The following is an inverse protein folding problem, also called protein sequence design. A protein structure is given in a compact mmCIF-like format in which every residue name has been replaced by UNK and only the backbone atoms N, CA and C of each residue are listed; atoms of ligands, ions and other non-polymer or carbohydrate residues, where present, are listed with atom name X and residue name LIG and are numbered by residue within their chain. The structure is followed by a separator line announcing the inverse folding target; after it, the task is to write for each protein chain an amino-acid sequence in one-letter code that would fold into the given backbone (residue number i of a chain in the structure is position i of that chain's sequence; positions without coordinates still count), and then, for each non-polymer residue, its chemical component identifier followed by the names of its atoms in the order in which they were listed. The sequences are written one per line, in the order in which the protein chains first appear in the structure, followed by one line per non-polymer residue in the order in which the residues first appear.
data_IF_994070047627
#
_entry.id   IF_994070047627
#
_cell.length_a   1.000
_cell.length_b   1.000
_cell.length_c   1.000
_cell.angle_alpha   90.00
_cell.angle_beta   90.00
_cell.angle_gamma   90.00
#
_symmetry.space_group_name_H-M   'P 1'
#
loop_
_entity.id
_entity.type
_entity.pdbx_description
1 polymer ?
#
# COMPACT_ATOMS: atom_id res chain seq x y z
N UNK A 1 -21.02 -4.82 -9.74
CA UNK A 1 -20.00 -4.75 -8.29
C UNK A 1 -19.36 -6.34 -8.03
N UNK A 2 -17.95 -5.84 -7.07
CA UNK A 2 -17.31 -6.53 -6.80
C UNK A 2 -16.71 -6.53 -5.20
N UNK A 3 -17.08 -7.17 -4.52
CA UNK A 3 -17.32 -7.37 -2.74
C UNK A 3 -15.98 -8.25 -2.51
N UNK A 4 -14.93 -7.74 -1.68
CA UNK A 4 -13.98 -8.19 -0.93
C UNK A 4 -13.99 -8.41 0.45
N UNK A 5 -12.89 -9.04 0.77
CA UNK A 5 -12.81 -9.43 2.73
C UNK A 5 -11.35 -8.84 2.73
N UNK A 6 -10.72 -8.40 4.12
CA UNK A 6 -9.56 -8.68 4.64
C UNK A 6 -9.15 -9.90 5.04
N UNK A 7 -10.71 -11.02 5.36
CA UNK A 7 -9.80 -12.11 6.19
C UNK A 7 -9.23 -13.31 5.30
N UNK A 8 -8.88 -13.21 4.03
CA UNK A 8 -8.07 -13.54 3.07
C UNK A 8 -6.83 -12.81 3.25
N UNK A 9 -5.84 -12.86 4.14
CA UNK A 9 -4.67 -12.06 3.88
C UNK A 9 -3.33 -13.21 3.51
N UNK A 10 -2.49 -12.65 2.88
CA UNK A 10 -1.23 -13.31 2.53
C UNK A 10 -0.52 -12.63 3.89
N UNK A 11 0.49 -13.40 4.30
CA UNK A 11 1.51 -12.77 5.19
C UNK A 11 3.02 -13.38 4.88
N UNK A 12 3.35 -12.09 5.08
CA UNK A 12 4.83 -12.15 5.02
C UNK A 12 5.49 -12.17 6.13
N UNK A 13 6.49 -12.91 6.10
CA UNK A 13 7.34 -13.35 7.26
C UNK A 13 8.31 -13.69 7.31
N UNK A 14 9.52 -12.90 8.24
CA UNK A 14 10.92 -12.59 8.64
C UNK A 14 11.69 -13.23 9.31
N UNK A 15 12.49 -13.79 9.44
CA UNK A 15 13.21 -14.54 10.87
C UNK A 15 12.02 -15.18 11.78
N UNK A 16 11.05 -16.02 11.48
CA UNK A 16 9.57 -16.59 11.84
C UNK A 16 9.03 -16.14 12.57
N UNK A 17 8.95 -14.54 12.26
CA UNK A 17 7.90 -13.58 12.63
C UNK A 17 7.28 -12.87 11.52
N UNK A 18 5.86 -13.20 11.67
CA UNK A 18 5.05 -12.27 11.07
C UNK A 18 5.53 -10.80 10.89
N UNK A 19 6.26 -10.30 9.78
CA UNK A 19 6.30 -8.57 9.48
C UNK A 19 5.04 -7.97 9.05
N UNK A 20 4.38 -8.23 7.99
CA UNK A 20 3.17 -8.04 7.29
C UNK A 20 2.04 -8.79 7.17
N UNK A 21 0.82 -8.54 7.03
CA UNK A 21 0.16 -9.24 6.73
C UNK A 21 -0.78 -8.52 5.61
N UNK A 22 -0.74 -8.87 4.41
CA UNK A 22 -1.21 -8.09 3.35
C UNK A 22 -2.62 -8.61 2.74
N UNK A 23 -3.54 -8.05 2.55
CA UNK A 23 -4.60 -8.43 1.35
C UNK A 23 -4.85 -7.70 0.40
N UNK A 24 -5.38 -8.11 -0.66
CA UNK A 24 -5.74 -7.21 -2.19
C UNK A 24 -6.72 -7.58 -2.17
N UNK A 25 -7.25 -6.36 -1.50
CA UNK A 25 -9.12 -5.60 -1.59
C UNK A 25 -9.45 -5.75 -3.35
N UNK A 26 -8.60 -5.26 -4.35
CA UNK A 26 -8.97 -5.38 -5.40
C UNK A 26 -7.68 -5.02 -6.34
N UNK A 27 -7.46 -5.25 -7.55
CA UNK A 27 -6.15 -5.18 -8.81
C UNK A 27 -6.60 -4.70 -9.90
N UNK A 28 -5.65 -4.55 -10.79
CA UNK A 28 -6.19 -3.77 -11.77
C UNK A 28 -6.95 -4.30 -12.80
N UNK A 29 -7.21 -5.86 -12.74
CA UNK A 29 -8.58 -6.54 -13.65
C UNK A 29 -10.01 -6.02 -12.93
N UNK A 30 -10.07 -5.43 -12.16
CA UNK A 30 -11.03 -5.03 -11.36
C UNK A 30 -12.01 -3.48 -11.76
N UNK A 31 -10.87 -2.18 -12.58
CA UNK A 31 -11.27 -1.11 -13.05
C UNK A 31 -10.93 -1.24 -14.16
N UNK A 32 -12.23 -0.18 -14.98
CA UNK A 32 -10.99 0.65 -16.03
C UNK A 32 -9.71 1.43 -15.89
N UNK A 33 -10.22 1.87 -14.75
CA UNK A 33 -8.85 3.50 -14.31
C UNK A 33 -7.37 2.92 -14.27
N UNK A 34 -6.89 3.64 -13.84
CA UNK A 34 -5.33 3.72 -13.62
C UNK A 34 -5.66 2.80 -12.11
N UNK A 35 -6.06 2.64 -11.53
CA UNK A 35 -6.30 1.89 -10.43
C UNK A 35 -5.01 0.06 -10.60
N UNK A 36 -4.17 0.62 -9.31
CA UNK A 36 -3.85 -1.29 -10.00
C UNK A 36 -3.81 -2.02 -9.14
N UNK A 37 -4.03 -1.52 -7.87
CA UNK A 37 -4.67 -2.34 -6.15
C UNK A 37 -4.92 -1.65 -5.10
N UNK A 38 -5.68 -2.06 -4.36
CA UNK A 38 -6.25 -1.97 -3.07
C UNK A 38 -5.81 -2.78 -2.25
N UNK A 39 -4.90 -2.32 -1.57
CA UNK A 39 -4.33 -3.51 -0.37
C UNK A 39 -4.68 -3.10 1.20
N UNK A 40 -5.03 -4.02 1.85
CA UNK A 40 -5.32 -3.74 3.35
C UNK A 40 -4.03 -4.75 4.04
N UNK A 41 -3.24 -3.31 4.71
CA UNK A 41 -2.05 -3.97 4.72
C UNK A 41 -2.16 -3.95 7.06
N UNK A 42 -1.28 -4.68 7.48
CA UNK A 42 -1.36 -4.57 8.74
C UNK A 42 -0.29 -5.43 9.07
N UNK A 43 0.84 -4.27 9.86
CA UNK A 43 2.27 -4.32 9.69
C UNK A 43 2.24 -4.65 11.27
N UNK A 44 3.08 -5.57 11.85
CA UNK A 44 3.43 -5.85 12.94
C UNK A 44 4.36 -5.07 13.68
N UNK A 45 4.60 -4.57 15.22
CA UNK A 45 5.22 -3.58 15.63
C UNK A 45 6.89 -3.53 15.10
N UNK A 46 6.96 -2.60 15.20
CA UNK A 46 8.35 -2.06 14.45
C UNK A 46 8.70 -2.62 13.05
N UNK A 47 7.96 -3.18 11.91
CA UNK A 47 7.97 -3.48 10.75
C UNK A 47 8.21 -2.66 10.10
N UNK A 48 8.87 -2.58 9.02
CA UNK A 48 9.24 -1.83 7.86
C UNK A 48 8.52 -2.33 6.63
N UNK A 49 8.13 -1.57 5.72
CA UNK A 49 7.96 -1.57 4.32
C UNK A 49 8.59 -0.76 3.48
N UNK A 50 9.04 -0.99 2.34
CA UNK A 50 9.37 0.22 1.49
C UNK A 50 10.48 -0.65 0.06
N UNK A 51 11.50 0.63 -0.10
CA UNK A 51 10.87 2.14 -0.18
C UNK A 51 9.37 1.65 -1.78
N UNK A 52 9.02 2.69 -1.29
CA UNK A 52 7.97 2.50 -2.36
C UNK A 52 7.65 3.95 -3.33
N UNK A 53 6.57 3.55 -4.23
CA UNK A 53 6.80 4.35 -5.80
C UNK A 53 7.68 4.09 -6.75
N UNK A 54 8.78 3.58 -6.74
CA UNK A 54 9.84 2.85 -7.41
C UNK A 54 9.48 2.11 -8.88
N UNK A 55 8.52 1.85 -8.78
CA UNK A 55 7.88 0.83 -10.21
C UNK A 55 6.73 1.70 -11.15
N UNK A 56 6.88 3.03 -11.25
CA UNK A 56 5.91 3.76 -12.11
C UNK A 56 4.99 3.62 -11.16
N UNK A 57 4.24 3.85 -10.10
CA UNK A 57 3.42 3.81 -9.35
C UNK A 57 3.37 4.75 -8.42
N UNK A 58 2.31 5.39 -8.42
CA UNK A 58 1.93 6.24 -7.11
C UNK A 58 1.26 5.69 -5.82
N UNK A 59 0.96 6.25 -5.41
CA UNK A 59 0.45 5.41 -3.66
C UNK A 59 0.10 6.46 -2.98
N UNK A 60 -1.52 5.94 -2.28
CA UNK A 60 -1.72 6.54 -1.06
C UNK A 60 -1.69 5.54 0.12
N UNK A 61 -1.65 6.49 1.13
CA UNK A 61 -1.77 5.49 2.12
C UNK A 61 -2.45 6.24 3.34
N UNK A 62 -3.81 5.08 3.85
CA UNK A 62 -4.55 5.92 4.89
C UNK A 62 -4.31 4.82 5.96
N UNK A 63 -4.11 6.06 7.17
CA UNK A 63 -3.71 4.69 8.37
C UNK A 63 -5.27 4.38 8.85
N UNK A 64 -5.73 3.17 9.18
CA UNK A 64 -6.77 3.21 9.61
C UNK A 64 -7.00 2.91 11.30
N UNK A 65 -5.67 2.41 11.87
CA UNK A 65 -5.33 2.31 13.50
C UNK A 65 -3.65 1.77 13.38
N UNK A 66 -3.50 2.77 14.79
CA UNK A 66 -2.29 2.41 14.92
C UNK A 66 -1.41 3.58 14.76
N UNK A 67 0.11 3.57 14.93
CA UNK A 67 0.74 4.72 14.65
C UNK A 67 2.05 4.24 13.84
N UNK A 68 2.91 5.01 13.29
CA UNK A 68 4.31 5.18 12.87
C UNK A 68 4.65 5.91 11.80
N UNK A 69 5.96 6.01 11.40
CA UNK A 69 7.27 6.84 10.93
C UNK A 69 6.64 6.56 9.30
N UNK A 70 6.81 7.68 8.79
CA UNK A 70 6.69 8.36 7.21
C UNK A 70 8.46 8.19 6.97
N UNK A 71 9.56 7.36 6.17
CA UNK A 71 10.73 7.56 6.21
C UNK A 71 11.20 7.96 4.53
N UNK A 72 11.46 9.66 4.54
CA UNK A 72 11.88 9.78 3.20
C UNK A 72 13.23 9.78 3.42
N UNK A 73 13.71 10.03 1.54
CA UNK A 73 15.27 9.04 1.29
C UNK A 73 16.41 10.00 1.98
N UNK A 74 16.46 11.51 2.07
CA UNK A 74 16.71 12.60 2.39
C UNK A 74 17.04 12.49 4.57
N UNK A 75 16.56 11.52 4.76
CA UNK A 75 16.18 11.60 6.31
C UNK A 75 15.63 12.24 6.87
N UNK A 76 14.55 12.55 6.55
CA UNK A 76 13.02 13.55 7.18
C UNK A 76 12.16 12.31 7.71
N UNK A 77 11.68 12.46 8.37
CA UNK A 77 10.70 11.50 8.95
C UNK A 77 9.15 12.23 9.43
N UNK A 78 8.23 11.69 9.20
CA UNK A 78 7.16 12.16 9.24
C UNK A 78 6.23 11.38 10.13
N UNK A 79 5.38 11.42 11.15
CA UNK A 79 4.42 10.76 11.94
C UNK A 79 3.74 10.65 11.31
N UNK A 80 2.93 9.48 11.49
CA UNK A 80 1.70 8.90 10.87
C UNK A 80 1.08 8.20 12.37
N UNK A 81 -0.43 8.34 12.02
CA UNK A 81 -1.15 7.97 13.30
C UNK A 81 -2.84 7.68 12.57
N UNK A 82 -3.86 6.85 13.51
CA UNK A 82 -5.35 6.84 12.89
C UNK A 82 -5.71 7.98 12.36
N UNK A 83 -6.04 7.92 10.98
CA UNK A 83 -6.71 9.04 10.09
C UNK A 83 -5.85 9.52 9.18
N UNK A 84 -4.08 9.62 9.84
CA UNK A 84 -3.42 10.13 8.10
C UNK A 84 -2.90 9.59 7.13
N UNK A 85 -3.59 10.42 6.37
CA UNK A 85 -2.89 9.90 4.93
C UNK A 85 -1.45 10.63 4.08
N UNK A 86 -0.93 9.49 3.89
CA UNK A 86 0.00 10.10 3.04
C UNK A 86 0.27 9.74 1.86
N UNK A 87 0.70 10.56 0.70
CA UNK A 87 0.65 10.55 -0.90
C UNK A 87 2.03 10.58 -0.73
N UNK A 88 2.47 9.30 -1.76
CA UNK A 88 3.71 8.81 -1.87
C UNK A 88 3.62 8.79 -3.82
N UNK A 89 4.02 10.24 -4.32
CA UNK A 89 4.20 10.39 -5.72
C UNK A 89 5.67 9.58 -6.25
N UNK A 90 5.10 9.60 -7.62
CA UNK A 90 6.25 8.43 -8.63
C UNK A 90 7.88 9.06 -7.87
N UNK A 91 8.36 7.79 -7.83
CA UNK A 91 9.96 7.81 -7.64
C UNK A 91 10.00 8.60 -5.89
N UNK A 92 9.36 8.77 -5.19
CA UNK A 92 9.19 9.21 -3.64
C UNK A 92 10.47 8.14 -3.01
N UNK A 93 10.56 7.11 -3.08
CA UNK A 93 11.06 6.30 -2.45
C UNK A 93 10.77 6.32 -1.06
N UNK A 94 9.86 6.75 -0.35
CA UNK A 94 9.62 6.23 1.42
C UNK A 94 9.31 5.16 1.69
N UNK A 95 9.78 4.68 2.77
CA UNK A 95 9.71 3.84 3.37
C UNK A 95 8.50 3.64 4.57
N UNK A 96 8.02 3.00 5.09
CA UNK A 96 7.22 3.39 6.33
C UNK A 96 7.51 2.27 7.34
N UNK A 97 7.47 2.61 9.03
CA UNK A 97 7.82 2.14 9.83
C UNK A 97 6.50 2.10 10.97
N UNK A 98 5.83 1.17 11.29
CA UNK A 98 5.03 0.92 12.47
C UNK A 98 5.58 1.16 13.56
N UNK A 99 5.02 1.69 14.56
CA UNK A 99 5.21 1.63 15.67
C UNK A 99 4.88 0.77 16.90
N UNK A 100 5.48 0.84 18.09
CA UNK A 100 5.29 0.11 19.14
C UNK A 100 4.29 -0.76 19.44
N UNK A 101 2.82 -0.41 18.61
CA UNK A 101 1.95 -0.75 18.81
C UNK A 101 1.29 -1.77 17.37
N UNK A 102 2.34 -1.59 16.53
CA UNK A 102 1.60 -2.16 15.28
C UNK A 102 1.00 -0.86 14.51
N UNK A 103 0.67 -1.54 12.87
CA UNK A 103 -0.08 -0.29 12.38
C UNK A 103 -1.07 -1.10 11.54
N UNK A 104 -2.22 -0.44 10.83
CA UNK A 104 -3.22 -0.50 9.92
C UNK A 104 -3.23 -0.18 9.20
N UNK A 105 -3.47 -0.20 7.61
CA UNK A 105 -3.46 0.59 6.92
C UNK A 105 -4.19 0.47 5.84
N UNK A 106 -4.87 1.01 4.96
CA UNK A 106 -5.31 1.10 3.47
C UNK A 106 -4.39 1.42 2.43
N UNK A 107 -3.64 1.32 1.51
CA UNK A 107 -2.53 1.51 0.51
C UNK A 107 -3.67 1.46 -0.75
N UNK A 108 -3.63 2.37 -1.56
CA UNK A 108 -4.04 2.46 -3.08
C UNK A 108 -3.22 2.83 -3.86
N UNK A 109 -2.54 2.13 -4.80
CA UNK A 109 -1.48 1.85 -5.98
C UNK A 109 -1.90 2.67 -7.23
N UNK A 110 -1.80 3.42 -8.24
CA UNK A 110 -2.53 4.58 -9.11
C UNK A 110 -0.57 3.98 -10.33
N UNK A 111 -1.25 3.87 -11.45
CA UNK A 111 -0.44 4.10 -12.88
C UNK A 111 -0.78 5.38 -13.13
N UNK A 112 0.09 5.77 -13.11
CA UNK A 112 0.29 7.22 -14.19
C UNK A 112 -0.12 7.01 -15.92
N UNK A 113 -0.53 7.50 -15.83
CA UNK A 113 -1.86 7.62 -17.71
C UNK A 113 -0.48 7.34 -18.69
N UNK A 114 0.57 7.78 -18.56
CA UNK A 114 1.19 7.53 -19.71
C UNK A 114 2.12 6.07 -19.86
N UNK A 115 2.13 5.18 -18.66
CA UNK A 115 2.39 4.02 -18.04
C UNK A 115 0.85 2.89 -18.98
N UNK A 116 -0.22 3.41 -18.32
CA UNK A 116 -1.24 2.56 -18.83
C UNK A 116 -1.77 2.96 -19.87
N UNK A 117 -1.06 3.47 -21.01
CA UNK A 117 -1.46 3.94 -22.57
C UNK A 117 -0.67 3.20 -23.22
N UNK A 118 -0.04 2.55 -22.70
CA UNK A 118 1.02 1.02 -23.63
C UNK A 118 0.92 0.02 -23.12
N UNK A 119 -0.31 0.09 -22.48
CA UNK A 119 -0.66 -1.09 -21.59
C UNK A 119 -2.05 -2.45 -22.46
N UNK A 120 -1.95 -3.55 -22.37
CA UNK A 120 -3.32 -4.20 -22.63
C UNK A 120 -4.75 -3.36 -22.34
N UNK A 121 -5.35 -3.00 -23.03
CA UNK A 121 -6.60 -2.63 -22.27
C UNK A 121 -7.06 -3.78 -21.01
N UNK A 122 -7.77 -2.39 -20.17
CA UNK A 122 -8.09 -3.06 -19.07
C UNK A 122 -9.89 -3.72 -19.04
N UNK A 123 -9.89 -4.60 -19.06
CA UNK A 123 -11.65 -5.36 -19.20
C UNK A 123 -12.22 -5.40 -17.68
N UNK A 124 -12.42 -5.22 -17.03
CA UNK A 124 -13.09 -5.20 -15.00
C UNK A 124 -13.75 -7.05 -15.14
N UNK A 125 -13.32 -7.67 -14.41
CA UNK A 125 -13.78 -8.82 -14.27
C UNK A 125 -14.68 -8.99 -13.29
N UNK A 126 -15.91 -9.36 -13.98
CA UNK A 126 -17.34 -9.56 -12.74
C UNK A 126 -17.09 -10.74 -12.39
N UNK A 127 -16.92 -10.66 -10.88
CA UNK A 127 -17.10 -11.71 -10.02
C UNK A 127 -17.95 -12.57 -8.94
#
# INVERSE_FOLDING_TARGET
VIVTTVEQTTSTVRDNRPQLEARSLARRGFFFSETEAVDHLHLAPGAEIGPRGRRGTEEIWYVVDGDGQLLEPGGRVGALSAGSLAACPLNSGVRLRAGTGGMRLVLVAVAPRHLTANMPPRLPVAS
#
